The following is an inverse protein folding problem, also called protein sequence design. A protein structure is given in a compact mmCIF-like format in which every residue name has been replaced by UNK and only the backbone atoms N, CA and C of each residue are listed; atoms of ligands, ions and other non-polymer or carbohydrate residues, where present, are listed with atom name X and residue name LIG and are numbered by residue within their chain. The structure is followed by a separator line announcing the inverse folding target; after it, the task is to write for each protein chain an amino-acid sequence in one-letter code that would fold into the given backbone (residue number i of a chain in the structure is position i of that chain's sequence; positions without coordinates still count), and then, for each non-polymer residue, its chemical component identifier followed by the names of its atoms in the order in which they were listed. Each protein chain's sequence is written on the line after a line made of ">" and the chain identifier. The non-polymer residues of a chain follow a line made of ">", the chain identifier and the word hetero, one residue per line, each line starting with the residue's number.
data_IF_925681384758
#
_entry.id   IF_925681384758
#
_cell.length_a   1.000
_cell.length_b   1.000
_cell.length_c   1.000
_cell.angle_alpha   90.00
_cell.angle_beta   90.00
_cell.angle_gamma   90.00
#
_symmetry.space_group_name_H-M   'P 1'
#
loop_
_entity.id
_entity.type
_entity.pdbx_description
1 polymer ?
#
# COMPACT_ATOMS: atom_id res chain seq x y z
N UNK A 1 0.01 22.33 -4.20
CA UNK A 1 0.68 22.72 -5.51
C UNK A 1 2.52 22.44 -5.78
N UNK A 2 3.19 22.36 -4.93
CA UNK A 2 4.53 22.26 -4.80
C UNK A 2 5.18 21.09 -5.01
N UNK A 3 4.88 20.28 -5.32
CA UNK A 3 5.12 18.53 -5.71
C UNK A 3 4.80 18.98 -7.25
N UNK A 4 4.91 19.84 -8.14
CA UNK A 4 4.67 19.69 -9.34
C UNK A 4 6.39 20.16 -10.21
N UNK A 5 6.78 20.63 -8.93
CA UNK A 5 8.37 21.63 -9.23
C UNK A 5 9.18 20.46 -9.26
N UNK A 6 9.02 19.24 -8.48
CA UNK A 6 9.80 17.78 -9.17
C UNK A 6 9.13 17.35 -9.78
N UNK A 7 10.42 16.92 -10.99
CA UNK A 7 9.87 15.72 -11.73
C UNK A 7 9.46 14.92 -11.64
N UNK A 8 8.73 13.91 -12.26
CA UNK A 8 8.57 12.52 -11.69
C UNK A 8 7.94 12.67 -9.96
N UNK A 9 7.77 13.32 -9.69
CA UNK A 9 7.59 12.98 -7.92
C UNK A 9 6.09 12.19 -7.55
N UNK A 10 5.21 12.97 -8.56
CA UNK A 10 3.40 12.72 -7.91
C UNK A 10 3.56 11.27 -8.17
N UNK A 11 3.80 10.92 -9.24
CA UNK A 11 3.14 9.31 -9.25
C UNK A 11 3.60 8.30 -7.95
N UNK A 12 4.70 9.38 -6.96
CA UNK A 12 5.33 8.03 -5.86
C UNK A 12 4.24 8.24 -5.21
N UNK A 13 2.87 9.08 -4.59
CA UNK A 13 1.48 9.72 -4.20
C UNK A 13 0.92 7.92 -3.94
N UNK A 14 0.67 8.01 -5.47
CA UNK A 14 -0.51 6.64 -6.00
C UNK A 14 0.54 5.15 -5.29
N UNK A 15 1.66 5.21 -5.83
CA UNK A 15 2.45 3.79 -5.81
C UNK A 15 2.75 3.57 -4.29
N UNK A 16 3.42 4.62 -3.46
CA UNK A 16 3.29 3.94 -1.99
C UNK A 16 2.17 4.63 -1.18
N UNK A 17 1.04 4.90 -1.76
CA UNK A 17 -0.37 4.28 -1.14
C UNK A 17 -1.04 2.71 -1.40
N UNK A 18 -0.50 2.48 -3.03
CA UNK A 18 -0.07 0.87 -3.04
C UNK A 18 0.58 -0.04 -2.07
N UNK A 19 1.36 0.45 -1.99
CA UNK A 19 2.28 -0.53 -1.81
C UNK A 19 1.84 -0.69 0.36
N UNK A 20 1.21 0.61 0.66
CA UNK A 20 1.05 1.02 1.84
C UNK A 20 -0.45 -0.07 2.15
N UNK A 21 -1.31 0.00 1.40
CA UNK A 21 -2.66 -0.91 1.15
C UNK A 21 -2.16 -2.64 0.99
N UNK A 22 -1.35 -2.43 0.30
CA UNK A 22 -0.91 -4.14 -0.31
C UNK A 22 -0.17 -4.38 1.18
N UNK A 23 0.48 -3.96 2.10
CA UNK A 23 1.24 -4.56 3.98
C UNK A 23 -0.16 -4.48 4.73
N UNK A 24 -0.78 -3.21 4.46
CA UNK A 24 -2.34 -3.19 5.09
C UNK A 24 -3.10 -4.47 4.80
N UNK A 25 -3.28 -5.21 3.55
CA UNK A 25 -3.68 -6.22 3.58
C UNK A 25 -3.55 -7.45 3.97
N UNK A 26 -2.47 -7.83 4.78
CA UNK A 26 -0.97 -8.58 5.01
C UNK A 26 -1.67 -8.58 6.54
N UNK A 27 -1.57 -7.38 7.01
CA UNK A 27 -2.26 -7.55 8.19
C UNK A 27 -3.90 -8.24 8.72
N UNK A 28 -4.64 -7.60 7.65
CA UNK A 28 -6.14 -7.75 7.96
C UNK A 28 -6.38 -9.12 7.58
N UNK A 29 -5.47 -9.88 6.86
CA UNK A 29 -5.38 -11.64 6.42
C UNK A 29 -5.00 -12.21 7.25
N UNK A 30 -4.26 -12.06 8.43
CA UNK A 30 -3.73 -12.42 9.34
C UNK A 30 -2.35 -12.89 9.18
N UNK A 31 -1.70 -12.51 7.71
CA UNK A 31 -0.55 -12.72 7.81
C UNK A 31 0.34 -12.74 9.10
N UNK A 32 1.01 -14.00 9.66
CA UNK A 32 1.90 -14.01 10.81
C UNK A 32 3.28 -12.99 10.89
N UNK A 33 4.10 -13.44 9.13
CA UNK A 33 5.30 -12.73 9.31
C UNK A 33 5.13 -11.22 8.86
N UNK A 34 3.71 -10.86 8.35
CA UNK A 34 3.63 -9.69 7.97
C UNK A 34 4.34 -8.45 8.68
N UNK A 35 3.68 -8.61 10.40
CA UNK A 35 4.54 -7.65 11.46
C UNK A 35 6.26 -7.48 11.51
N UNK A 36 7.01 -8.56 11.28
CA UNK A 36 8.03 -8.51 11.41
C UNK A 36 8.91 -7.94 10.06
N UNK A 37 8.23 -8.32 8.83
CA UNK A 37 9.04 -8.25 7.68
C UNK A 37 8.65 -6.59 7.22
N UNK A 38 7.37 -5.72 7.54
CA UNK A 38 7.40 -4.88 8.27
C UNK A 38 7.94 -3.92 8.65
N UNK A 39 8.59 -4.58 10.41
CA UNK A 39 9.47 -3.87 11.05
C UNK A 39 11.06 -3.96 10.28
N UNK A 40 11.28 -4.62 9.67
CA UNK A 40 12.46 -5.32 8.79
C UNK A 40 12.95 -3.75 7.94
N UNK A 41 11.61 -3.70 7.28
CA UNK A 41 11.64 -2.71 6.03
C UNK A 41 11.80 -1.37 6.65
N UNK A 42 11.46 -0.84 7.83
CA UNK A 42 11.45 0.27 8.65
C UNK A 42 12.91 0.45 9.02
N UNK A 43 13.53 -0.13 9.48
CA UNK A 43 14.90 -0.82 9.99
C UNK A 43 15.83 -0.35 9.01
N UNK A 44 15.74 -0.53 7.60
CA UNK A 44 16.56 -0.24 6.51
C UNK A 44 16.68 1.42 6.17
N UNK A 45 15.50 1.79 6.67
CA UNK A 45 15.32 3.33 6.30
C UNK A 45 15.35 3.49 5.29
N UNK A 46 16.38 4.85 4.55
CA UNK A 46 17.06 4.84 3.27
C UNK A 46 18.27 4.40 2.52
N UNK A 47 18.70 3.04 3.48
CA UNK A 47 20.19 2.61 3.34
C UNK A 47 20.39 1.95 2.43
N UNK A 48 18.87 1.15 1.43
CA UNK A 48 18.38 0.36 0.68
C UNK A 48 17.69 1.23 -0.60
N UNK A 49 17.83 0.73 -1.59
CA UNK A 49 16.64 1.25 -2.81
C UNK A 49 15.10 1.44 -2.56
N UNK A 50 14.27 1.81 -2.48
CA UNK A 50 13.17 1.68 -2.46
C UNK A 50 12.41 0.45 -2.83
N UNK A 51 12.58 -0.03 -4.22
CA UNK A 51 11.91 -1.30 -3.79
C UNK A 51 12.19 -2.47 -3.45
N UNK A 52 13.81 -2.60 -2.72
CA UNK A 52 14.00 -3.33 -2.31
C UNK A 52 13.98 -3.52 -0.62
N UNK A 53 13.55 -2.25 -0.70
CA UNK A 53 13.42 -2.08 0.94
C UNK A 53 11.64 -2.66 0.85
N UNK A 54 10.58 -2.61 -0.39
CA UNK A 54 8.83 -3.17 -0.38
C UNK A 54 9.19 -4.36 -0.63
N UNK A 55 10.27 -5.24 -1.42
CA UNK A 55 10.53 -6.40 -1.13
C UNK A 55 10.49 -7.06 0.06
N UNK A 56 11.51 -6.30 1.26
CA UNK A 56 11.62 -6.45 2.75
C UNK A 56 10.13 -6.99 3.23
N UNK A 57 9.23 -5.77 2.78
CA UNK A 57 8.19 -5.80 3.73
C UNK A 57 7.23 -6.86 2.37
N UNK A 58 7.36 -7.64 1.69
CA UNK A 58 6.82 -8.34 0.94
C UNK A 58 6.18 -8.00 -0.08
N UNK A 59 6.47 -6.96 -0.86
CA UNK A 59 5.70 -6.11 -1.65
C UNK A 59 5.92 -6.20 -3.18
N UNK A 60 5.88 -6.66 -4.30
CA UNK A 60 6.69 -6.52 -5.16
C UNK A 60 5.60 -5.80 -6.30
N UNK A 61 6.55 -4.50 -5.91
CA UNK A 61 5.36 -3.37 -6.52
C UNK A 61 5.53 -3.22 -8.59
N UNK A 62 6.82 -4.32 -9.30
CA UNK A 62 6.17 -4.73 -10.59
C UNK A 62 4.73 -5.92 -10.87
N UNK A 63 4.50 -6.19 -9.35
CA UNK A 63 3.04 -7.21 -9.86
C UNK A 63 1.62 -6.40 -9.85
N UNK A 64 1.12 -6.62 -11.17
CA UNK A 64 -0.14 -5.68 -11.02
C UNK A 64 -1.20 -5.43 -10.02
N UNK A 65 -1.23 -6.93 -9.66
CA UNK A 65 -2.07 -6.97 -8.33
C UNK A 65 -1.87 -6.14 -7.20
N UNK A 66 -1.03 -5.58 -6.93
CA UNK A 66 -0.44 -4.18 -5.84
C UNK A 66 -1.51 -3.31 -5.86
N UNK A 67 -1.31 -2.65 -7.39
CA UNK A 67 -2.36 -1.82 -7.81
C UNK A 67 -4.16 -1.94 -7.96
N UNK A 68 -4.14 -3.59 -7.87
CA UNK A 68 -5.25 -3.51 -7.63
C UNK A 68 -5.92 -4.08 -6.77
N UNK A 69 -5.28 -4.14 -6.02
CA UNK A 69 -5.62 -4.33 -4.19
C UNK A 69 -6.25 -3.52 -3.99
N UNK A 70 -5.82 -2.02 -4.48
CA UNK A 70 -6.49 -0.48 -4.03
C UNK A 70 -7.88 -0.38 -4.79
N UNK A 71 -7.72 -0.56 -5.56
CA UNK A 71 -9.55 -0.75 -6.42
C UNK A 71 -10.33 -1.91 -5.42
N UNK A 72 -10.03 -3.30 -5.70
CA UNK A 72 -10.93 -3.69 -4.87
C UNK A 72 -11.07 -3.29 -3.18
N UNK A 73 -10.15 -2.75 -2.44
CA UNK A 73 -10.36 -1.85 -1.12
C UNK A 73 -11.24 -1.01 -1.37
N UNK A 74 -11.52 0.05 -2.38
CA UNK A 74 -12.12 1.44 -2.67
C UNK A 74 -13.67 0.08 -2.67
N UNK A 75 -13.69 -0.66 -3.76
CA UNK A 75 -15.03 -1.33 -4.21
C UNK A 75 -15.93 -1.72 -2.64
N UNK A 76 -15.03 -2.29 -1.70
CA UNK A 76 -15.40 -2.89 -0.58
C UNK A 76 -15.66 -1.40 0.14
N UNK A 77 -14.94 -0.61 0.21
CA UNK A 77 -15.49 0.64 1.35
C UNK A 77 -16.49 1.09 0.96
N UNK A 78 -17.05 1.19 -0.30
CA UNK A 78 -18.01 1.94 -0.69
C UNK A 78 -19.39 1.04 -0.58
N UNK A 79 -18.85 -0.28 -0.90
CA UNK A 79 -19.93 -1.21 -0.28
C UNK A 79 -20.45 -0.77 1.17
N UNK A 80 -19.52 -0.98 2.41
CA UNK A 80 -19.77 -0.84 3.33
C UNK A 80 -20.79 0.69 3.66
N UNK A 81 -20.33 1.63 3.36
CA UNK A 81 -20.88 3.01 2.92
C UNK A 81 -22.60 3.15 2.50
N UNK A 82 -22.75 2.73 1.67
CA UNK A 82 -23.65 1.94 1.13
C UNK A 82 -25.23 1.43 1.75
N UNK A 83 -24.50 0.18 2.32
CA UNK A 83 -25.22 -0.45 3.52
C UNK A 83 -25.40 0.50 4.48
N UNK A 84 -23.96 1.21 5.35
CA UNK A 84 -24.54 2.32 6.76
C UNK A 84 -25.94 3.39 6.15
N UNK A 85 -25.39 3.57 4.57
CA UNK A 85 -26.71 4.68 4.15
C UNK A 85 -28.64 4.07 4.23
N UNK A 86 -28.38 2.31 4.19
CA UNK A 86 -29.92 2.19 3.58
C UNK A 86 -30.56 1.58 4.97
N UNK A 87 -29.29 1.78 6.29
CA UNK A 87 -30.09 1.47 7.52
C UNK A 87 -30.12 2.49 8.07
N UNK A 88 -30.61 3.87 7.54
CA UNK A 88 -30.82 5.25 8.04
C UNK A 88 -32.48 5.10 7.16
#
# INVERSE_FOLDING_TARGET
>A
MSHFYRTFYVWVYATSYAAGEAIAQRFRDGDETAVQDYLAMLKLGGSVYPMEALERAGVDMSDPTVIRAVMDRYGELQGQLRDLMAER
#
